data_IF_492287621041
#
_entry.id   IF_492287621041
#
_cell.length_a   1.000
_cell.length_b   1.000
_cell.length_c   1.000
_cell.angle_alpha   90.00
_cell.angle_beta   90.00
_cell.angle_gamma   90.00
#
_symmetry.space_group_name_H-M   'P 1'
#
loop_
_entity.id
_entity.type
_entity.pdbx_description
1 polymer ?
#
# COMPACT_ATOMS: atom_id res chain seq x y z
N UNK A 1 68.32 31.17 -34.75
CA UNK A 1 66.70 30.66 -35.23
C UNK A 1 67.33 28.93 -35.41
N UNK A 2 66.15 28.53 -34.27
CA UNK A 2 65.44 27.24 -34.34
C UNK A 2 65.96 26.38 -32.98
N UNK A 3 64.26 26.12 -32.47
CA UNK A 3 63.63 25.12 -31.56
C UNK A 3 62.86 25.78 -30.32
N UNK A 4 61.95 25.82 -30.80
CA UNK A 4 60.72 25.77 -29.81
C UNK A 4 59.40 25.22 -30.92
N UNK A 5 59.15 24.11 -30.85
CA UNK A 5 58.09 23.25 -30.95
C UNK A 5 58.07 22.10 -31.14
N UNK A 6 58.05 21.32 -29.61
CA UNK A 6 57.75 19.67 -29.36
C UNK A 6 57.21 19.69 -27.89
N UNK A 7 56.11 20.63 -27.15
CA UNK A 7 55.75 20.17 -25.50
C UNK A 7 54.24 21.06 -25.89
N UNK A 8 53.59 21.16 -27.06
CA UNK A 8 52.48 21.39 -26.88
C UNK A 8 51.20 20.24 -27.16
N UNK A 9 51.77 19.75 -27.59
CA UNK A 9 51.12 18.42 -28.28
C UNK A 9 50.11 17.28 -27.21
N UNK A 10 50.63 17.23 -26.37
CA UNK A 10 50.72 16.67 -25.12
C UNK A 10 48.98 16.54 -24.39
N UNK A 11 49.09 18.12 -24.29
CA UNK A 11 47.85 18.51 -23.45
C UNK A 11 46.43 18.49 -24.69
N UNK A 12 46.28 18.24 -25.88
CA UNK A 12 44.96 17.97 -26.48
C UNK A 12 44.17 16.36 -27.01
N UNK A 13 45.01 15.86 -26.18
CA UNK A 13 44.35 14.22 -26.54
C UNK A 13 43.64 13.75 -25.43
N UNK A 14 43.86 14.75 -23.96
CA UNK A 14 43.27 13.90 -22.64
C UNK A 14 41.98 15.13 -22.45
N UNK A 15 41.28 15.86 -23.69
CA UNK A 15 39.81 16.13 -23.58
C UNK A 15 39.13 15.77 -24.58
N UNK A 16 39.20 15.06 -25.26
CA UNK A 16 38.36 14.13 -25.91
C UNK A 16 37.41 12.73 -25.90
N UNK A 17 37.41 12.28 -24.82
CA UNK A 17 36.87 11.32 -24.26
C UNK A 17 35.89 11.63 -22.88
N UNK A 18 35.46 12.89 -22.96
CA UNK A 18 34.04 13.06 -22.20
C UNK A 18 33.17 13.19 -23.09
N UNK A 19 32.05 12.35 -23.36
CA UNK A 19 31.46 12.13 -23.71
C UNK A 19 30.56 11.66 -22.39
N UNK A 20 30.22 12.73 -21.65
CA UNK A 20 29.33 12.83 -20.47
C UNK A 20 28.16 11.77 -21.50
N UNK A 21 28.20 10.39 -20.93
CA UNK A 21 26.93 9.26 -21.12
C UNK A 21 25.78 10.23 -20.56
N UNK A 22 24.77 11.24 -21.61
CA UNK A 22 23.50 11.86 -21.22
C UNK A 22 22.63 10.77 -20.25
N UNK A 23 23.09 11.15 -18.89
CA UNK A 23 21.95 10.26 -17.97
C UNK A 23 20.54 10.08 -18.97
N UNK A 24 19.75 9.07 -19.44
CA UNK A 24 18.80 8.74 -19.95
C UNK A 24 17.68 8.95 -18.91
N UNK A 25 16.30 8.99 -19.16
CA UNK A 25 15.42 9.41 -17.53
C UNK A 25 14.68 7.96 -17.90
N UNK A 26 14.71 7.77 -17.12
CA UNK A 26 13.71 6.14 -16.50
C UNK A 26 12.51 5.93 -15.93
N UNK A 27 11.76 6.39 -16.93
CA UNK A 27 10.07 6.61 -16.54
C UNK A 27 9.69 5.53 -15.58
N UNK A 28 9.02 5.82 -14.46
CA UNK A 28 8.30 5.02 -13.78
C UNK A 28 7.07 5.48 -13.55
N UNK A 29 5.81 4.54 -13.65
CA UNK A 29 4.24 4.69 -13.62
C UNK A 29 4.28 4.81 -11.88
N UNK A 30 4.04 5.68 -11.50
CA UNK A 30 3.32 5.65 -10.26
C UNK A 30 1.49 5.75 -10.31
N UNK A 31 0.89 4.80 -9.91
CA UNK A 31 -0.98 4.74 -9.99
C UNK A 31 -1.50 4.75 -8.93
N UNK A 32 -2.80 5.32 -8.37
CA UNK A 32 -3.34 5.50 -7.04
C UNK A 32 -4.38 6.27 -7.30
N UNK A 33 -4.85 6.28 -6.07
CA UNK A 33 -6.40 7.71 -6.22
C UNK A 33 -5.79 8.75 -5.53
N UNK A 34 -5.92 9.69 -6.89
CA UNK A 34 -5.48 11.21 -6.29
C UNK A 34 -6.58 11.62 -6.28
N UNK A 35 -7.84 11.23 -6.82
CA UNK A 35 -9.34 11.77 -6.65
C UNK A 35 -10.12 10.61 -5.72
N UNK A 36 -11.74 11.08 -5.64
CA UNK A 36 -11.94 9.75 -5.24
C UNK A 36 -12.61 9.76 -3.48
N UNK A 37 -13.08 8.70 -3.42
CA UNK A 37 -13.29 8.57 -1.34
C UNK A 37 -12.11 8.11 -0.72
N UNK A 38 -11.48 7.62 -1.67
CA UNK A 38 -10.44 7.36 -0.63
C UNK A 38 -8.65 7.96 -0.89
N UNK A 39 -9.17 8.88 -1.78
CA UNK A 39 -7.95 10.18 -1.98
C UNK A 39 -6.52 10.08 -1.23
N UNK A 40 -6.45 10.22 -0.05
CA UNK A 40 -5.93 10.30 1.36
C UNK A 40 -4.80 8.67 0.99
N UNK A 41 -5.20 7.65 0.83
CA UNK A 41 -4.71 6.48 0.68
C UNK A 41 -3.10 7.06 -0.67
N UNK A 42 -3.85 7.34 -1.32
CA UNK A 42 -3.24 7.56 -2.65
C UNK A 42 -2.01 8.90 -2.79
N UNK A 43 -2.76 10.03 -1.54
CA UNK A 43 -1.45 11.09 -0.86
C UNK A 43 -0.52 10.29 -0.39
N UNK A 44 -0.86 9.61 0.74
CA UNK A 44 0.89 8.90 1.01
C UNK A 44 1.34 7.82 -0.02
N UNK A 45 0.73 7.29 -1.13
CA UNK A 45 1.41 6.48 -2.02
C UNK A 45 2.40 7.36 -2.62
N UNK A 46 1.71 8.54 -3.46
CA UNK A 46 2.36 9.45 -3.78
C UNK A 46 3.88 9.95 -3.07
N UNK A 47 3.59 10.56 -2.65
CA UNK A 47 4.24 11.25 -0.74
C UNK A 47 5.53 9.92 -1.11
N UNK A 48 5.40 8.85 -1.00
CA UNK A 48 6.26 7.70 -0.65
C UNK A 48 6.75 7.48 -1.78
N UNK A 49 6.77 7.32 -2.92
CA UNK A 49 7.14 7.19 -4.06
C UNK A 49 7.79 8.42 -4.54
N UNK A 50 7.28 10.06 -4.77
CA UNK A 50 8.08 11.19 -4.62
C UNK A 50 9.54 11.09 -3.90
N UNK A 51 9.11 10.57 -2.72
CA UNK A 51 10.64 10.98 -1.89
C UNK A 51 11.63 9.99 -1.96
N UNK A 52 11.01 8.68 -2.53
CA UNK A 52 11.89 7.47 -3.04
C UNK A 52 12.63 7.87 -4.13
N UNK A 53 12.10 8.40 -5.22
CA UNK A 53 13.23 8.95 -6.36
C UNK A 53 13.93 9.86 -5.80
N UNK A 54 13.09 11.17 -5.25
CA UNK A 54 14.20 12.45 -5.10
C UNK A 54 15.39 11.67 -4.70
N UNK A 55 15.52 10.94 -3.22
CA UNK A 55 16.63 10.20 -2.23
C UNK A 55 16.99 9.34 -3.01
N UNK A 56 16.89 8.71 -4.53
CA UNK A 56 17.70 7.41 -5.18
C UNK A 56 18.65 8.66 -6.05
N UNK A 57 17.72 9.51 -6.46
CA UNK A 57 18.42 10.17 -7.80
C UNK A 57 19.54 11.17 -6.72
N UNK A 58 19.19 11.61 -5.48
CA UNK A 58 20.47 12.10 -5.11
C UNK A 58 21.95 11.81 -4.49
N UNK A 59 22.04 10.43 -5.00
CA UNK A 59 22.45 9.20 -5.01
C UNK A 59 23.06 9.08 -6.40
N UNK A 60 22.82 9.68 -7.13
CA UNK A 60 23.66 9.30 -8.17
C UNK A 60 22.54 8.32 -9.22
N UNK A 61 21.13 7.79 -9.43
CA UNK A 61 20.34 7.43 -9.60
C UNK A 61 20.84 5.74 -10.12
N UNK A 62 20.12 5.54 -11.63
CA UNK A 62 20.42 3.97 -11.44
C UNK A 62 21.69 4.10 -12.37
N UNK A 63 22.83 3.84 -11.93
CA UNK A 63 24.20 3.98 -12.96
C UNK A 63 24.23 4.97 -13.34
N UNK A 64 24.17 6.47 -12.88
CA UNK A 64 23.97 7.62 -13.44
C UNK A 64 22.73 8.13 -14.43
N UNK A 65 21.75 7.17 -14.42
CA UNK A 65 19.93 7.23 -14.79
C UNK A 65 19.27 7.73 -14.14
N UNK A 66 18.66 9.20 -14.45
CA UNK A 66 17.55 9.27 -13.39
C UNK A 66 16.05 8.74 -13.21
N UNK A 67 15.49 8.33 -12.06
CA UNK A 67 14.35 8.17 -12.27
C UNK A 67 13.35 9.21 -12.38
N UNK A 68 12.48 8.87 -13.23
CA UNK A 68 11.46 9.85 -13.73
C UNK A 68 9.90 9.41 -13.20
N UNK A 69 9.27 9.71 -11.94
CA UNK A 69 8.00 9.35 -11.56
C UNK A 69 6.75 9.79 -12.59
N UNK A 70 6.03 9.46 -13.48
CA UNK A 70 4.72 9.44 -14.32
C UNK A 70 3.51 9.44 -13.59
N UNK A 71 2.64 10.09 -13.10
CA UNK A 71 1.87 9.71 -11.97
C UNK A 71 0.55 10.06 -13.03
N UNK A 72 -0.54 9.04 -12.47
CA UNK A 72 -1.80 8.19 -12.46
C UNK A 72 -3.01 8.41 -11.80
N UNK A 73 -4.05 8.93 -12.20
CA UNK A 73 -5.17 8.61 -11.45
C UNK A 73 -5.94 7.55 -11.65
N UNK A 74 -6.26 6.64 -10.93
CA UNK A 74 -7.21 5.83 -11.16
C UNK A 74 -8.32 5.68 -10.14
N UNK A 75 -8.26 6.54 -9.04
CA UNK A 75 -9.24 7.04 -8.50
C UNK A 75 -9.96 5.77 -7.48
N UNK A 76 -9.25 4.64 -7.33
CA UNK A 76 -9.58 3.27 -7.10
C UNK A 76 -10.83 2.69 -7.81
N UNK A 77 -11.02 2.96 -8.83
CA UNK A 77 -11.95 2.98 -9.94
C UNK A 77 -11.54 2.19 -10.58
N UNK A 78 -12.48 0.77 -10.87
CA UNK A 78 -11.74 -0.45 -11.93
C UNK A 78 -11.84 -0.24 -13.38
N UNK A 79 -12.91 0.58 -13.64
CA UNK A 79 -12.82 0.99 -15.24
C UNK A 79 -12.06 1.94 -15.43
N UNK A 80 -11.64 2.97 -15.01
CA UNK A 80 -10.53 3.84 -14.90
C UNK A 80 -9.21 3.44 -15.16
N UNK A 81 -9.03 2.20 -13.59
CA UNK A 81 -7.23 1.46 -13.80
C UNK A 81 -7.03 1.10 -15.09
N UNK A 82 -8.47 0.40 -15.61
CA UNK A 82 -7.96 -0.32 -16.98
C UNK A 82 -7.69 0.38 -18.04
N UNK A 83 -8.27 2.05 -17.97
CA UNK A 83 -8.03 2.97 -19.01
C UNK A 83 -6.59 3.53 -18.59
N UNK A 84 -6.30 3.65 -17.57
CA UNK A 84 -4.69 3.82 -16.74
C UNK A 84 -3.67 3.13 -17.54
N UNK A 85 -4.06 1.82 -17.63
CA UNK A 85 -3.16 0.84 -17.81
C UNK A 85 -2.66 0.64 -19.08
N UNK A 86 -3.71 0.61 -20.12
CA UNK A 86 -3.74 0.74 -21.66
C UNK A 86 -3.38 2.45 -21.92
N UNK A 87 -3.06 3.46 -21.14
CA UNK A 87 -2.43 4.66 -21.26
C UNK A 87 -0.94 4.30 -20.92
N UNK A 88 -0.58 3.80 -19.82
CA UNK A 88 1.09 3.54 -19.45
C UNK A 88 1.81 2.83 -21.21
N UNK A 89 0.70 1.54 -21.39
CA UNK A 89 1.53 0.95 -22.63
C UNK A 89 1.70 1.63 -23.57
N UNK A 90 0.72 2.55 -23.72
CA UNK A 90 0.79 3.79 -25.27
C UNK A 90 2.16 4.07 -24.90
N UNK A 91 1.98 4.88 -23.33
CA UNK A 91 3.22 6.09 -23.05
C UNK A 91 4.73 5.30 -23.22
N UNK A 92 4.60 4.00 -23.43
CA UNK A 92 6.07 3.01 -23.19
C UNK A 92 6.37 2.92 -22.06
N UNK A 93 5.76 3.05 -21.28
CA UNK A 93 6.29 2.99 -19.64
C UNK A 93 6.34 1.54 -19.26
N UNK A 94 7.52 0.92 -18.97
CA UNK A 94 7.28 -0.76 -18.28
C UNK A 94 7.74 -1.06 -16.91
N UNK A 95 7.16 0.09 -16.37
CA UNK A 95 7.69 0.14 -14.91
C UNK A 95 6.27 0.42 -13.72
N UNK A 96 5.25 0.15 -13.40
CA UNK A 96 4.42 0.36 -12.63
C UNK A 96 5.10 0.42 -10.80
N UNK A 97 4.57 1.00 -10.01
CA UNK A 97 4.46 1.31 -8.74
C UNK A 97 2.73 1.69 -9.04
N UNK A 98 1.99 0.64 -8.32
CA UNK A 98 0.59 0.51 -8.07
C UNK A 98 0.02 -0.79 -8.73
N UNK A 99 -1.11 -1.22 -8.95
CA UNK A 99 -2.30 0.23 -8.53
C UNK A 99 -2.47 0.08 -6.67
N UNK A 100 -3.19 0.69 -5.91
CA UNK A 100 -3.47 1.44 -5.01
C UNK A 100 -4.50 0.06 -4.30
N UNK A 101 -5.80 0.04 -5.01
CA UNK A 101 -6.96 -0.94 -4.22
C UNK A 101 -6.81 -2.08 -5.27
N UNK A 102 -7.25 -2.94 -4.36
CA UNK A 102 -7.34 -4.49 -5.11
C UNK A 102 -8.09 -4.54 -6.54
N UNK A 103 -9.47 -4.10 -6.31
CA UNK A 103 -10.55 -4.45 -7.21
C UNK A 103 -9.85 -3.34 -8.92
N UNK A 104 -8.91 -2.29 -8.41
CA UNK A 104 -8.66 -1.52 -9.48
C UNK A 104 -7.42 -2.48 -9.78
N UNK A 105 -6.10 -2.46 -9.25
CA UNK A 105 -4.96 -3.56 -9.28
C UNK A 105 -5.05 -5.05 -10.38
N UNK A 106 -6.49 -5.63 -9.93
CA UNK A 106 -6.22 -6.75 -10.38
C UNK A 106 -6.77 -6.31 -12.00
N UNK A 107 -7.91 -5.98 -12.32
CA UNK A 107 -7.94 -5.75 -14.00
C UNK A 107 -6.86 -4.92 -14.43
N UNK A 108 -6.02 -4.22 -14.14
CA UNK A 108 -5.10 -3.52 -14.79
C UNK A 108 -3.99 -4.89 -14.64
N UNK A 109 -3.50 -5.23 -13.65
CA UNK A 109 -2.51 -6.30 -13.50
C UNK A 109 -2.46 -7.16 -14.92
N UNK A 110 -3.97 -7.31 -15.59
CA UNK A 110 -4.06 -8.38 -16.67
C UNK A 110 -3.31 -8.00 -17.78
N UNK A 111 -3.84 -6.62 -18.21
CA UNK A 111 -3.20 -5.82 -19.22
C UNK A 111 -1.22 -5.90 -18.83
N UNK A 112 -1.10 -5.32 -17.93
CA UNK A 112 0.40 -5.24 -17.72
C UNK A 112 1.00 -6.94 -17.87
N UNK A 113 0.60 -8.15 -17.58
CA UNK A 113 1.14 -9.24 -17.62
C UNK A 113 1.09 -9.97 -19.25
N UNK A 114 0.32 -9.20 -19.91
CA UNK A 114 -0.06 -9.85 -21.60
C UNK A 114 0.93 -8.18 -21.75
N UNK A 115 1.41 -7.30 -21.40
CA UNK A 115 2.46 -6.01 -22.17
C UNK A 115 3.49 -6.45 -21.65
N UNK A 116 4.08 -7.56 -20.92
CA UNK A 116 5.30 -7.36 -20.37
C UNK A 116 5.73 -6.62 -19.85
N UNK A 117 4.79 -5.85 -18.58
CA UNK A 117 5.15 -4.41 -17.68
C UNK A 117 5.28 -4.93 -16.69
N UNK A 118 6.61 -4.48 -15.57
CA UNK A 118 6.57 -4.75 -14.39
C UNK A 118 5.32 -4.24 -13.67
N UNK A 119 4.87 -5.06 -12.73
CA UNK A 119 3.75 -4.11 -11.75
C UNK A 119 4.43 -4.38 -10.33
N UNK A 120 4.50 -3.19 -9.15
CA UNK A 120 4.92 -3.62 -7.98
C UNK A 120 3.36 -2.67 -7.46
N UNK A 121 2.68 -3.65 -6.85
CA UNK A 121 1.63 -2.68 -5.84
C UNK A 121 2.33 -2.92 -4.46
N UNK A 122 2.06 -1.33 -4.06
CA UNK A 122 2.14 -0.87 -2.40
C UNK A 122 0.64 -1.19 -1.67
N UNK A 123 0.13 -1.45 -2.60
CA UNK A 123 -1.77 -1.01 -1.69
C UNK A 123 -2.29 -2.97 -1.58
N UNK A 124 -2.42 -3.44 -2.69
CA UNK A 124 -3.47 -4.09 -3.09
C UNK A 124 -2.71 -5.40 -2.48
N UNK A 125 -3.85 -5.97 -1.31
CA UNK A 125 -3.67 -6.99 -0.42
C UNK A 125 -4.80 -8.19 -0.75
N UNK A 126 -5.79 -8.13 -1.59
CA UNK A 126 -5.97 -9.70 -2.04
C UNK A 126 -5.23 -10.52 -2.87
N UNK A 127 -5.22 -11.59 -2.22
CA UNK A 127 -4.93 -13.14 -2.40
C UNK A 127 -4.88 -13.14 -4.04
N UNK A 128 -6.11 -13.47 -4.70
CA UNK A 128 -6.04 -13.39 -5.91
C UNK A 128 -4.98 -12.90 -6.88
N UNK A 129 -4.71 -11.15 -6.64
CA UNK A 129 -3.92 -11.02 -7.45
C UNK A 129 -2.83 -12.15 -7.83
N UNK A 130 -2.07 -12.61 -6.84
CA UNK A 130 -0.45 -13.32 -7.38
C UNK A 130 -1.06 -14.78 -7.41
N UNK A 131 -2.53 -15.16 -7.75
CA UNK A 131 -2.85 -16.89 -7.89
C UNK A 131 -3.20 -17.16 -8.86
N UNK A 132 -2.85 -16.50 -9.98
CA UNK A 132 -3.35 -16.45 -11.31
C UNK A 132 -2.24 -17.14 -12.24
N UNK A 133 -0.77 -17.23 -11.84
CA UNK A 133 0.69 -17.63 -12.77
C UNK A 133 1.23 -16.61 -13.32
N UNK A 134 0.52 -15.10 -12.73
CA UNK A 134 1.21 -13.65 -13.42
C UNK A 134 3.10 -13.58 -12.76
N UNK A 135 3.69 -13.68 -14.15
CA UNK A 135 5.33 -13.52 -13.90
C UNK A 135 5.98 -12.20 -13.26
N UNK A 136 4.91 -10.84 -14.28
CA UNK A 136 5.55 -9.40 -13.80
C UNK A 136 5.10 -8.58 -12.53
N UNK A 137 4.02 -9.41 -11.94
CA UNK A 137 3.39 -8.90 -10.92
C UNK A 137 4.10 -9.07 -9.54
N UNK A 138 4.15 -8.25 -8.67
CA UNK A 138 4.73 -8.47 -7.34
C UNK A 138 3.84 -7.18 -6.21
N UNK A 139 4.37 -7.31 -4.88
CA UNK A 139 3.79 -6.59 -4.18
C UNK A 139 4.66 -6.21 -3.25
N UNK A 140 4.54 -5.21 -2.68
CA UNK A 140 5.29 -4.24 -1.14
C UNK A 140 4.11 -4.57 -0.03
N UNK A 141 2.50 -4.71 -0.25
CA UNK A 141 1.80 -4.98 0.82
C UNK A 141 2.16 -6.42 1.44
N UNK A 142 1.38 -6.37 2.50
CA UNK A 142 0.79 -8.03 3.40
C UNK A 142 -0.70 -8.61 2.34
N UNK A 143 -0.77 -9.73 3.09
CA UNK A 143 -1.79 -10.59 2.15
C UNK A 143 -3.04 -10.46 2.99
N UNK A 144 -4.25 -10.45 2.62
CA UNK A 144 -5.58 -10.21 3.78
C UNK A 144 -5.19 -12.24 4.07
N UNK A 145 -5.02 -12.67 3.42
CA UNK A 145 -4.75 -13.99 4.18
C UNK A 145 -3.71 -14.02 4.92
N UNK A 146 -3.17 -13.85 5.46
CA UNK A 146 -2.71 -13.31 7.16
C UNK A 146 -2.96 -12.64 7.56
N UNK A 147 -3.69 -11.55 7.26
CA UNK A 147 -4.46 -10.48 7.98
C UNK A 147 -5.78 -10.64 8.82
N UNK A 148 -6.50 -11.42 7.81
CA UNK A 148 -8.03 -11.80 8.50
C UNK A 148 -7.78 -12.90 9.63
N UNK A 149 -6.88 -13.66 9.14
CA UNK A 149 -6.25 -14.58 10.51
C UNK A 149 -5.86 -14.36 11.90
N UNK A 150 -4.53 -13.02 11.25
CA UNK A 150 -4.45 -12.15 12.58
C UNK A 150 -5.89 -11.72 13.47
N UNK A 151 -6.63 -10.55 13.05
CA UNK A 151 -7.63 -10.06 13.30
C UNK A 151 -8.60 -11.11 14.29
N UNK A 152 -9.35 -12.41 13.56
CA UNK A 152 -9.75 -13.23 14.19
C UNK A 152 -8.97 -14.28 15.17
N UNK A 153 -7.94 -13.99 15.14
CA UNK A 153 -6.87 -14.00 16.66
C UNK A 153 -7.24 -13.48 17.59
N UNK A 154 -6.93 -12.35 17.38
CA UNK A 154 -6.93 -10.99 18.44
C UNK A 154 -8.55 -11.51 19.12
N UNK A 155 -9.56 -11.46 17.76
CA UNK A 155 -10.39 -11.50 18.35
C UNK A 155 -10.76 -12.60 19.76
N UNK A 156 -10.66 -14.03 19.09
CA UNK A 156 -10.62 -15.20 20.01
C UNK A 156 -9.84 -15.47 21.12
N UNK A 157 -8.89 -14.73 20.96
CA UNK A 157 -7.62 -15.05 22.18
C UNK A 157 -7.77 -13.36 23.79
N UNK A 158 -7.89 -12.61 22.86
CA UNK A 158 -8.24 -10.84 23.67
C UNK A 158 -9.08 -10.49 23.72
N UNK A 159 -10.08 -10.42 22.54
CA UNK A 159 -11.45 -9.40 23.03
C UNK A 159 -12.47 -10.59 23.88
N UNK A 160 -12.41 -11.60 23.19
CA UNK A 160 -13.58 -12.89 23.46
C UNK A 160 -14.97 -12.47 23.62
N UNK A 161 -15.23 -11.51 22.61
CA UNK A 161 -17.09 -11.05 22.33
C UNK A 161 -18.08 -11.90 22.72
N UNK A 162 -19.15 -12.09 23.10
CA UNK A 162 -20.35 -13.31 23.08
C UNK A 162 -20.92 -12.89 21.80
N UNK A 163 -21.47 -11.94 21.44
CA UNK A 163 -21.90 -11.78 19.88
C UNK A 163 -21.82 -10.79 18.76
N UNK A 164 -21.17 -11.51 17.97
CA UNK A 164 -20.66 -10.56 16.93
C UNK A 164 -21.27 -10.91 15.71
N UNK A 165 -21.27 -9.60 15.02
CA UNK A 165 -21.80 -9.33 13.81
C UNK A 165 -20.24 -8.70 13.13
N UNK A 166 -20.23 -9.23 11.34
CA UNK A 166 -19.34 -9.31 10.29
C UNK A 166 -20.04 -8.35 9.61
N UNK A 167 -19.49 -7.10 9.08
CA UNK A 167 -20.24 -6.06 7.91
C UNK A 167 -19.15 -6.16 7.12
N UNK A 168 -19.18 -6.19 5.53
CA UNK A 168 -18.50 -5.73 4.67
C UNK A 168 -19.43 -4.57 3.53
N UNK A 169 -18.41 -4.15 2.78
CA UNK A 169 -18.83 -2.89 1.85
C UNK A 169 -18.78 -3.63 0.39
N UNK A 170 -19.05 -4.91 0.24
CA UNK A 170 -19.32 -5.59 -1.16
C UNK A 170 -18.02 -5.59 -1.99
N UNK A 171 -17.38 -4.50 -1.40
CA UNK A 171 -15.93 -5.13 -2.75
C UNK A 171 -14.99 -6.09 -2.27
N UNK A 172 -13.90 -5.98 -3.38
CA UNK A 172 -13.25 -7.43 -3.81
C UNK A 172 -12.38 -7.69 -2.02
N UNK A 173 -11.68 -5.91 -1.45
CA UNK A 173 -10.92 -6.11 -0.37
C UNK A 173 -11.96 -6.00 1.04
N UNK A 174 -12.96 -5.66 1.20
CA UNK A 174 -13.79 -5.63 2.71
C UNK A 174 -14.40 -7.06 2.61
N UNK A 175 -14.90 -7.69 1.66
CA UNK A 175 -15.88 -8.94 1.46
C UNK A 175 -14.49 -9.84 1.90
N UNK A 176 -13.26 -10.10 0.91
CA UNK A 176 -12.34 -11.11 1.48
C UNK A 176 -12.19 -11.16 2.31
N UNK A 177 -11.52 -9.97 3.29
CA UNK A 177 -11.18 -10.14 4.80
C UNK A 177 -12.10 -10.12 5.34
N UNK A 178 -13.31 -9.45 5.47
CA UNK A 178 -14.49 -10.03 6.40
C UNK A 178 -14.97 -11.76 5.97
N UNK A 179 -14.97 -12.14 4.84
CA UNK A 179 -14.94 -13.67 5.21
C UNK A 179 -14.27 -14.62 5.46
N UNK A 180 -12.78 -14.07 5.64
CA UNK A 180 -11.29 -14.21 5.94
C UNK A 180 -11.55 -14.40 7.76
N UNK A 181 -12.43 -13.44 8.02
CA UNK A 181 -12.23 -13.30 9.49
C UNK A 181 -13.65 -14.16 9.84
N UNK A 182 -14.89 -14.41 9.33
CA UNK A 182 -15.72 -15.43 9.45
C UNK A 182 -15.53 -16.81 9.75
N UNK A 183 -14.74 -17.15 8.41
CA UNK A 183 -13.75 -18.20 8.62
C UNK A 183 -13.11 -18.88 9.73
N UNK A 184 -12.36 -17.67 10.67
CA UNK A 184 -11.35 -18.15 11.56
C UNK A 184 -12.16 -17.92 12.56
N UNK A 185 -13.22 -17.41 13.29
CA UNK A 185 -13.97 -16.80 14.29
C UNK A 185 -15.04 -18.42 14.56
N UNK A 186 -15.23 -18.64 12.72
CA UNK A 186 -16.11 -19.84 13.01
C UNK A 186 -14.86 -21.40 13.65
N UNK A 187 -13.95 -21.85 12.93
CA UNK A 187 -13.04 -22.56 13.53
C UNK A 187 -12.74 -22.20 14.79
N UNK A 188 -13.17 -20.95 15.23
CA UNK A 188 -12.68 -20.78 17.05
C UNK A 188 -14.09 -21.06 17.90
N UNK A 189 -15.44 -21.23 17.14
CA UNK A 189 -16.94 -21.59 17.69
C UNK A 189 -17.22 -20.80 18.51
N UNK A 190 -16.74 -19.00 17.58
CA UNK A 190 -17.50 -17.88 18.23
C UNK A 190 -18.80 -17.77 17.31
N UNK A 191 -19.49 -17.17 18.32
CA UNK A 191 -20.98 -16.84 18.05
C UNK A 191 -21.17 -15.48 17.67
N UNK A 192 -21.27 -16.15 15.57
CA UNK A 192 -21.58 -14.94 14.43
C UNK A 192 -22.98 -14.57 14.32
N UNK A 193 -23.48 -13.67 14.78
CA UNK A 193 -24.65 -13.55 15.04
C UNK A 193 -25.66 -13.52 13.52
N UNK A 194 -24.38 -12.47 13.07
CA UNK A 194 -24.97 -12.03 11.30
C UNK A 194 -23.81 -11.78 10.37
N UNK A 195 -23.95 -12.01 9.51
CA UNK A 195 -23.23 -11.23 8.48
C UNK A 195 -23.50 -10.94 7.01
N UNK A 196 -23.48 -9.29 7.12
CA UNK A 196 -24.02 -8.82 6.12
C UNK A 196 -22.85 -7.57 5.26
N UNK A 197 -23.71 -7.27 4.28
CA UNK A 197 -23.02 -6.40 3.31
C UNK A 197 -23.51 -4.64 3.11
N UNK A 198 -22.90 -3.76 3.55
CA UNK A 198 -23.63 -2.44 3.16
C UNK A 198 -23.45 -1.82 1.37
N UNK A 199 -23.52 -0.72 1.52
CA UNK A 199 -23.19 0.26 -0.25
C UNK A 199 -21.79 0.56 0.58
N UNK A 200 -20.38 0.39 -0.60
CA UNK A 200 -19.73 1.95 -0.56
C UNK A 200 -20.54 3.05 -0.84
N UNK A 201 -19.92 4.18 -0.35
CA UNK A 201 -21.18 5.56 -0.23
C UNK A 201 -21.90 5.58 0.62
N UNK A 202 -22.30 5.06 1.55
CA UNK A 202 -23.45 4.94 2.27
C UNK A 202 -23.17 5.55 3.34
N UNK A 203 -24.35 6.71 3.70
CA UNK A 203 -24.22 8.08 4.61
C UNK A 203 -24.92 7.47 5.60
N UNK A 204 -26.65 6.42 5.57
CA UNK A 204 -27.32 6.01 6.93
C UNK A 204 -26.71 4.81 7.43
N UNK A 205 -26.40 4.85 7.92
CA UNK A 205 -26.40 3.35 8.99
C UNK A 205 -27.72 2.72 10.32
N UNK A 206 -28.57 4.26 10.20
CA UNK A 206 -29.61 3.81 10.81
C UNK A 206 -30.11 2.06 11.45
N UNK A 207 -30.73 1.30 9.96
CA UNK A 207 -31.05 0.60 9.71
C UNK A 207 -30.06 -0.69 10.34
N UNK A 208 -28.80 -0.45 10.50
CA UNK A 208 -27.48 -1.20 10.53
C UNK A 208 -27.40 -1.31 12.39
N UNK A 209 -27.73 -0.05 12.93
CA UNK A 209 -27.62 0.42 14.07
C UNK A 209 -28.49 -0.23 15.08
N UNK A 210 -29.48 -0.17 14.27
CA UNK A 210 -30.64 -0.96 15.57
C UNK A 210 -31.18 -2.05 15.32
N UNK A 211 -30.71 -2.75 14.17
CA UNK A 211 -30.22 -4.61 14.06
C UNK A 211 -28.77 -4.69 14.81
N UNK A 212 -27.96 -4.40 15.22
CA UNK A 212 -26.57 -4.38 16.46
C UNK A 212 -27.67 -4.26 18.08
N UNK A 213 -28.34 -2.87 18.32
CA UNK A 213 -28.68 -2.73 19.16
C UNK A 213 -29.95 -3.97 19.30
N UNK A 214 -31.13 -4.43 18.54
CA UNK A 214 -32.10 -5.48 19.03
C UNK A 214 -31.20 -6.72 18.42
N UNK A 215 -30.55 -7.01 18.31
CA UNK A 215 -29.50 -7.98 18.57
C UNK A 215 -28.51 -8.07 19.50
N UNK A 216 -28.50 -7.29 20.25
CA UNK A 216 -27.08 -7.10 21.53
C UNK A 216 -26.05 -7.12 21.02
N UNK A 217 -25.52 -6.92 19.62
CA UNK A 217 -23.99 -7.25 19.25
C UNK A 217 -22.92 -6.74 20.08
N UNK A 218 -22.10 -6.92 21.06
CA UNK A 218 -20.98 -6.63 21.10
C UNK A 218 -19.65 -6.41 20.45
N UNK A 219 -19.55 -6.86 19.81
CA UNK A 219 -18.41 -6.95 18.80
C UNK A 219 -19.12 -6.85 17.12
N UNK A 220 -18.07 -5.65 16.29
CA UNK A 220 -18.90 -6.10 15.39
C UNK A 220 -17.03 -5.98 14.26
N UNK A 221 -17.00 -6.78 13.31
CA UNK A 221 -15.74 -6.63 12.37
C UNK A 221 -16.02 -5.95 11.38
N UNK A 222 -15.56 -4.95 10.65
CA UNK A 222 -16.13 -4.02 9.34
C UNK A 222 -14.66 -4.56 8.41
N UNK A 223 -15.00 -4.88 7.49
CA UNK A 223 -14.17 -5.13 6.30
C UNK A 223 -14.54 -4.75 4.84
N UNK A 224 -13.49 -3.40 4.84
CA UNK A 224 -13.70 -1.82 4.27
C UNK A 224 -13.09 -0.72 4.20
N UNK A 225 -12.95 0.45 3.76
CA UNK A 225 -12.51 1.50 4.24
C UNK A 225 -13.27 2.30 5.43
N UNK A 226 -12.15 3.70 5.43
CA UNK A 226 -12.33 4.40 6.65
C UNK A 226 -13.99 5.37 6.53
N UNK A 227 -14.62 5.75 5.20
CA UNK A 227 -15.10 6.54 4.76
C UNK A 227 -16.88 5.93 5.58
N UNK A 228 -17.06 4.57 5.56
CA UNK A 228 -17.91 4.01 6.15
C UNK A 228 -17.86 3.76 7.26
N UNK A 229 -16.48 3.07 7.90
CA UNK A 229 -16.42 2.66 9.12
C UNK A 229 -16.38 3.89 9.98
N UNK A 230 -15.95 5.54 10.03
CA UNK A 230 -16.18 6.48 10.49
C UNK A 230 -17.54 7.25 10.49
N UNK A 231 -18.12 7.22 9.76
CA UNK A 231 -19.83 7.00 9.94
C UNK A 231 -20.65 6.21 10.30
N UNK A 232 -20.68 4.48 10.64
CA UNK A 232 -20.80 3.87 11.21
C UNK A 232 -20.64 3.85 12.84
N UNK A 233 -18.97 4.11 13.36
CA UNK A 233 -19.10 4.39 14.66
C UNK A 233 -19.75 5.65 15.10
N UNK A 234 -19.54 6.75 14.27
CA UNK A 234 -20.46 8.19 14.75
C UNK A 234 -21.81 7.46 15.03
N UNK A 235 -22.44 6.95 14.36
CA UNK A 235 -24.05 6.92 14.45
C UNK A 235 -24.06 5.87 15.57
N UNK A 236 -23.37 4.57 15.89
CA UNK A 236 -23.19 4.25 16.75
C UNK A 236 -23.01 4.41 18.10
N UNK A 237 -22.13 5.56 18.34
CA UNK A 237 -21.98 5.81 19.36
C UNK A 237 -22.97 7.21 19.88
N UNK A 238 -22.98 7.27 18.87
CA UNK A 238 -24.81 8.65 18.81
C UNK A 238 -25.98 8.07 19.39
N UNK A 239 -26.11 6.89 19.39
CA UNK A 239 -27.21 5.98 19.40
C UNK A 239 -27.41 5.04 20.34
N UNK A 240 -26.11 5.23 21.17
CA UNK A 240 -25.26 4.91 22.37
C UNK A 240 -25.38 3.62 22.86
N UNK A 241 -24.43 2.95 21.75
CA UNK A 241 -24.43 1.56 21.62
C UNK A 241 -22.78 1.43 22.22
N UNK A 242 -22.36 0.54 22.88
CA UNK A 242 -20.96 0.44 23.28
C UNK A 242 -20.52 -0.86 23.05
N UNK A 243 -20.82 -1.42 21.96
CA UNK A 243 -20.36 -2.03 21.06
C UNK A 243 -19.05 -2.07 20.27
N UNK A 244 -17.96 -2.95 20.65
CA UNK A 244 -16.36 -2.83 20.15
C UNK A 244 -16.25 -2.68 18.75
N UNK A 245 -15.57 -2.03 18.39
CA UNK A 245 -15.56 -2.42 16.17
C UNK A 245 -13.97 -2.61 16.18
N UNK A 246 -14.15 -3.36 15.15
CA UNK A 246 -12.80 -4.08 14.90
C UNK A 246 -12.49 -3.69 12.99
N UNK A 247 -11.44 -3.55 12.31
CA UNK A 247 -11.15 -2.99 10.80
C UNK A 247 -10.02 -3.32 10.62
N UNK A 248 -9.94 -3.64 9.28
CA UNK A 248 -8.34 -3.75 8.91
C UNK A 248 -7.62 -2.27 8.42
N UNK A 249 -6.13 -2.41 7.78
CA UNK A 249 -5.42 -1.50 7.66
C UNK A 249 -6.59 -0.25 7.19
N UNK A 250 -7.09 -0.49 6.24
CA UNK A 250 -7.98 0.69 4.97
C UNK A 250 -8.61 1.33 5.81
N UNK A 251 -9.42 0.87 7.00
CA UNK A 251 -9.92 1.85 8.16
C UNK A 251 -9.07 2.92 8.65
N UNK A 252 -7.59 2.49 9.50
CA UNK A 252 -6.60 2.82 9.90
C UNK A 252 -5.92 4.18 9.26
N UNK A 253 -6.75 5.19 9.26
CA UNK A 253 -6.19 6.44 8.10
C UNK A 253 -6.75 7.52 9.34
N UNK A 254 -5.62 8.64 9.68
CA UNK A 254 -6.54 10.27 9.91
C UNK A 254 -7.69 10.60 9.56
N UNK A 255 -8.41 10.85 8.49
CA UNK A 255 -9.83 11.05 8.22
C UNK A 255 -10.65 10.32 8.89
N UNK A 256 -9.94 8.49 9.39
CA UNK A 256 -11.20 8.18 10.54
C UNK A 256 -11.91 9.47 11.12
N UNK A 257 -10.60 9.49 12.13
CA UNK A 257 -10.53 10.29 13.20
C UNK A 257 -11.51 11.29 13.05
N UNK A 258 -11.11 12.27 12.21
CA UNK A 258 -12.06 13.49 11.34
C UNK A 258 -13.54 13.26 10.99
N UNK A 259 -13.74 12.27 10.77
CA UNK A 259 -15.38 11.51 10.41
C UNK A 259 -16.57 11.83 11.64
N UNK A 260 -15.24 10.18 12.44
CA UNK A 260 -15.75 9.43 13.66
C UNK A 260 -15.63 10.92 14.76
N UNK A 261 -15.32 11.53 15.21
CA UNK A 261 -14.58 12.54 15.68
C UNK A 261 -14.42 11.75 17.15
N UNK A 262 -14.54 12.14 18.34
CA UNK A 262 -14.59 11.02 19.87
C UNK A 262 -15.15 9.45 19.63
N UNK A 263 -15.93 9.50 18.46
CA UNK A 263 -16.29 7.52 18.00
C UNK A 263 -14.76 6.74 17.65
N UNK A 264 -14.31 7.44 17.35
CA UNK A 264 -13.17 6.23 16.89
C UNK A 264 -12.41 5.91 17.99
N UNK A 265 -12.69 6.57 19.10
CA UNK A 265 -11.55 6.16 20.47
C UNK A 265 -12.02 4.71 21.01
N UNK A 266 -11.09 4.19 20.79
CA UNK A 266 -10.70 2.63 21.00
C UNK A 266 -10.80 1.52 19.89
N UNK A 267 -11.48 1.95 19.40
CA UNK A 267 -11.28 0.96 17.58
C UNK A 267 -10.44 0.25 17.30
N UNK A 268 -10.87 -0.93 17.61
CA UNK A 268 -9.22 -1.93 16.77
C UNK A 268 -8.74 -1.77 15.31
N UNK A 269 -7.78 -2.17 15.32
CA UNK A 269 -7.44 -2.10 13.45
C UNK A 269 -6.32 -2.87 13.29
N UNK A 270 -6.16 -4.07 12.33
CA UNK A 270 -5.27 -4.67 11.93
C UNK A 270 -4.67 -3.35 10.99
N UNK A 271 -3.02 -3.23 11.69
CA UNK A 271 -2.01 -2.73 11.04
C UNK A 271 -0.52 -2.83 10.38
N UNK A 272 0.26 -3.11 9.19
CA UNK A 272 1.49 -2.90 9.20
C UNK A 272 2.02 -2.40 10.50
N UNK A 273 3.29 -2.59 10.85
CA UNK A 273 4.55 -2.04 11.86
C UNK A 273 4.59 -0.57 11.37
N UNK A 274 5.05 0.43 12.76
CA UNK A 274 4.72 1.86 12.76
C UNK A 274 6.26 2.12 11.77
N UNK A 275 6.19 2.00 10.57
CA UNK A 275 7.70 2.13 10.20
C UNK A 275 8.28 3.63 9.92
N UNK A 276 7.20 4.74 10.96
CA UNK A 276 8.19 6.58 10.78
C UNK A 276 8.52 6.22 12.44
N UNK A 277 8.60 5.37 13.12
CA UNK A 277 9.06 5.12 14.42
C UNK A 277 10.48 4.26 14.52
N UNK A 278 10.65 4.18 13.14
CA UNK A 278 12.06 3.38 13.18
C UNK A 278 13.11 4.64 13.07
N UNK A 279 14.23 4.27 13.86
CA UNK A 279 15.26 5.10 13.85
C UNK A 279 16.16 5.79 12.44
N UNK A 280 15.96 4.28 11.77
CA UNK A 280 16.04 4.51 10.39
C UNK A 280 15.95 4.83 9.50
N UNK A 281 14.62 5.19 9.64
CA UNK A 281 13.67 6.23 8.91
C UNK A 281 13.65 7.57 9.21
N UNK A 282 14.35 8.02 10.00
CA UNK A 282 14.19 9.47 10.63
C UNK A 282 14.62 9.99 9.91
N UNK A 283 15.40 10.50 9.10
CA UNK A 283 15.59 11.30 7.88
C UNK A 283 14.22 11.71 7.16
N UNK A 284 14.09 10.50 6.52
CA UNK A 284 12.56 10.39 5.50
C UNK A 284 11.80 11.16 6.39
N UNK A 285 11.22 10.52 7.61
CA UNK A 285 9.76 11.75 8.49
C UNK A 285 10.44 13.17 8.08
N UNK A 286 11.88 13.66 8.52
CA UNK A 286 11.85 14.65 8.69
C UNK A 286 12.15 15.33 7.22
N UNK A 287 12.51 14.77 5.92
CA UNK A 287 12.14 15.44 5.02
C UNK A 287 10.44 15.46 4.53
N UNK A 288 10.06 14.39 4.99
CA UNK A 288 8.47 14.46 4.61
C UNK A 288 7.96 15.69 5.42
N UNK A 289 8.41 15.75 6.40
CA UNK A 289 7.68 17.09 7.66
C UNK A 289 8.09 18.66 6.98
N UNK A 290 9.16 18.65 6.62
CA UNK A 290 9.46 20.09 5.98
C UNK A 290 9.23 20.19 4.68
N UNK A 291 8.64 19.19 4.14
CA UNK A 291 7.36 19.58 2.93
C UNK A 291 5.91 19.45 3.41
N UNK A 292 5.65 19.49 4.82
CA UNK A 292 4.50 19.56 5.21
C UNK A 292 3.26 18.49 5.30
N UNK A 293 3.95 17.52 4.83
CA UNK A 293 3.78 15.99 4.55
C UNK A 293 3.64 15.05 5.78
N UNK A 294 2.54 14.11 5.97
CA UNK A 294 2.21 13.59 7.06
C UNK A 294 2.92 12.06 6.57
N UNK A 295 4.01 12.03 7.42
CA UNK A 295 4.67 10.67 7.21
C UNK A 295 4.24 9.40 8.22
N UNK A 296 2.88 9.52 8.86
CA UNK A 296 2.50 8.48 9.85
C UNK A 296 1.93 7.29 8.92
N UNK A 297 1.58 7.47 7.91
CA UNK A 297 0.64 6.61 7.09
C UNK A 297 1.70 5.58 6.46
N UNK A 298 1.17 4.23 6.70
CA UNK A 298 1.76 3.06 6.17
C UNK A 298 2.15 2.87 4.90
N UNK A 299 1.36 3.64 3.52
CA UNK A 299 1.50 3.38 2.02
C UNK A 299 2.52 4.38 1.62
N UNK A 300 2.93 5.18 2.62
CA UNK A 300 4.40 6.28 2.69
C UNK A 300 5.77 5.08 2.04
N UNK A 301 5.39 4.35 3.01
CA UNK A 301 6.65 3.35 3.33
C UNK A 301 6.27 2.28 2.82
N UNK A 302 5.61 1.71 2.58
CA UNK A 302 5.25 0.60 1.33
C UNK A 302 5.65 0.33 -0.09
N UNK A 303 5.36 2.17 -0.31
CA UNK A 303 5.57 2.89 -1.91
C UNK A 303 6.72 2.67 -2.03
N UNK A 304 7.74 3.92 -0.75
CA UNK A 304 9.13 3.80 -0.68
C UNK A 304 9.51 2.59 -1.36
N UNK A 305 9.14 1.59 -0.36
CA UNK A 305 10.16 0.56 -0.56
C UNK A 305 9.68 -0.40 -1.86
N UNK A 306 8.53 -0.33 -2.70
CA UNK A 306 8.64 -0.29 -4.13
C UNK A 306 9.15 0.11 -5.07
N UNK A 307 9.99 1.36 -4.94
CA UNK A 307 10.69 2.21 -5.47
C UNK A 307 11.88 1.84 -5.06
N UNK A 308 12.54 1.65 -4.14
CA UNK A 308 13.53 0.95 -3.61
C UNK A 308 14.16 -0.07 -4.43
N UNK A 309 13.02 -1.56 -3.89
CA UNK A 309 13.11 -2.88 -4.88
C UNK A 309 13.16 -2.12 -6.15
N UNK A 310 12.64 -1.92 -7.30
CA UNK A 310 13.06 -1.49 -8.22
C UNK A 310 14.06 -1.20 -8.63
N UNK A 311 14.56 -0.13 -7.70
CA UNK A 311 15.95 0.49 -8.11
C UNK A 311 17.33 -0.65 -7.48
N UNK A 312 16.81 -1.12 -6.28
CA UNK A 312 17.94 -2.41 -6.14
C UNK A 312 17.90 -3.05 -7.59
N UNK A 313 16.94 -4.08 -8.05
CA UNK A 313 16.88 -4.60 -9.22
C UNK A 313 17.43 -4.61 -10.12
N UNK A 314 16.91 -3.22 -10.57
CA UNK A 314 17.98 -2.48 -12.04
C UNK A 314 19.31 -2.22 -11.90
N UNK A 315 20.05 -1.59 -10.42
CA UNK A 315 21.46 -1.60 -9.88
C UNK A 315 21.81 -2.77 -10.24
N UNK A 316 21.73 -4.05 -9.23
CA UNK A 316 22.06 -5.28 -9.39
C UNK A 316 22.08 -6.23 -10.77
N UNK A 317 20.70 -6.34 -11.30
CA UNK A 317 20.83 -7.03 -12.85
C UNK A 317 21.57 -6.44 -13.79
N UNK A 318 21.83 -5.22 -13.66
CA UNK A 318 22.36 -4.22 -14.87
C UNK A 318 21.59 -4.65 -16.44
N UNK A 319 20.11 -5.04 -15.72
CA UNK A 319 18.85 -5.43 -17.23
C UNK A 319 17.90 -4.11 -16.86
N UNK A 320 17.35 -3.42 -17.99
CA UNK A 320 16.12 -2.95 -18.18
C UNK A 320 14.78 -3.66 -18.13
N UNK A 321 15.07 -5.22 -18.57
CA UNK A 321 14.27 -6.11 -19.15
C UNK A 321 12.94 -6.22 -17.62
N UNK A 322 11.85 -5.87 -17.70
CA UNK A 322 10.63 -6.29 -16.75
C UNK A 322 11.18 -7.70 -16.10
N UNK A 323 11.05 -8.67 -16.77
CA UNK A 323 10.89 -10.20 -16.21
C UNK A 323 12.32 -10.45 -15.68
N UNK A 324 13.11 -9.78 -16.00
CA UNK A 324 14.91 -10.02 -15.20
C UNK A 324 14.79 -9.33 -13.76
N UNK A 325 14.04 -7.85 -14.07
CA UNK A 325 14.44 -7.39 -12.92
C UNK A 325 12.74 -8.40 -11.74
N UNK A 326 11.94 -8.93 -12.00
CA UNK A 326 11.38 -9.22 -11.21
C UNK A 326 11.92 -10.92 -10.64
N UNK A 327 13.28 -11.41 -11.66
CA UNK A 327 13.40 -12.57 -11.39
C UNK A 327 14.30 -12.26 -10.60
N UNK A 328 15.26 -11.67 -10.64
CA UNK A 328 16.47 -10.80 -9.72
C UNK A 328 15.67 -10.69 -8.21
N UNK A 329 14.42 -9.95 -8.06
CA UNK A 329 13.93 -9.77 -6.72
C UNK A 329 13.51 -11.17 -6.09
N UNK A 330 13.00 -12.03 -6.82
CA UNK A 330 12.43 -12.96 -6.40
C UNK A 330 13.60 -13.63 -5.80
N UNK A 331 14.60 -14.10 -6.39
CA UNK A 331 15.85 -14.56 -6.46
C UNK A 331 16.67 -14.22 -5.27
N UNK A 332 16.97 -12.29 -5.14
CA UNK A 332 17.61 -12.07 -4.15
C UNK A 332 17.39 -11.26 -2.84
N UNK A 333 15.61 -11.22 -3.30
CA UNK A 333 15.34 -9.76 -2.67
C UNK A 333 15.71 -7.92 -2.10
N UNK A 334 15.49 -7.47 -1.44
CA UNK A 334 15.81 -6.13 -1.35
C UNK A 334 15.70 -5.69 0.11
N UNK A 335 16.64 -4.75 0.41
CA UNK A 335 16.75 -4.05 1.69
C UNK A 335 16.01 -2.35 1.46
N UNK A 336 14.92 -2.45 2.18
CA UNK A 336 13.70 -1.11 1.93
C UNK A 336 13.48 -0.51 3.79
N UNK A 337 13.11 0.96 3.44
CA UNK A 337 12.69 1.30 4.94
C UNK A 337 11.85 0.54 5.35
N UNK A 338 11.01 -0.59 5.24
CA UNK A 338 10.25 -1.36 5.95
C UNK A 338 10.98 -3.04 6.39
N UNK A 339 12.17 -2.70 5.89
CA UNK A 339 12.96 -3.77 6.48
C UNK A 339 13.30 -4.90 5.29
N UNK A 340 14.13 -5.99 5.15
CA UNK A 340 14.69 -6.85 4.10
C UNK A 340 13.24 -7.90 3.63
N UNK A 341 13.35 -7.67 2.45
CA UNK A 341 12.11 -8.15 1.43
C UNK A 341 12.46 -9.10 0.64
N UNK A 342 11.69 -10.14 0.71
CA UNK A 342 11.70 -11.35 0.44
C UNK A 342 10.55 -11.90 -0.26
N UNK A 343 10.37 -12.17 -1.33
CA UNK A 343 9.12 -12.12 -2.74
C UNK A 343 9.52 -13.92 -2.39
N UNK A 344 8.50 -14.56 -2.69
CA UNK A 344 8.20 -15.77 -3.06
C UNK A 344 8.02 -15.75 -4.72
N UNK A 345 7.38 -17.20 -5.57
CA UNK A 345 7.39 -17.37 -6.44
C UNK A 345 6.33 -16.61 -7.51
N UNK A 346 5.17 -16.49 -6.61
CA UNK A 346 4.29 -15.92 -7.01
C UNK A 346 4.43 -14.40 -6.93
N UNK A 347 4.96 -13.72 -6.34
CA UNK A 347 5.82 -12.17 -6.01
C UNK A 347 4.69 -11.46 -4.85
N UNK A 348 4.78 -12.07 -3.79
CA UNK A 348 4.05 -11.96 -2.65
C UNK A 348 5.18 -11.83 -1.52
N UNK A 349 5.16 -10.73 -0.42
CA UNK A 349 6.13 -10.87 0.27
C UNK A 349 5.93 -12.16 1.71
N UNK A 350 7.28 -12.73 1.62
CA UNK A 350 7.32 -13.73 2.89
C UNK A 350 7.55 -13.16 4.15
N UNK A 351 6.63 -13.53 5.21
CA UNK A 351 6.92 -13.13 6.27
C UNK A 351 6.81 -11.64 6.89
N UNK A 352 5.40 -10.89 6.27
CA UNK A 352 4.86 -9.58 6.42
C UNK A 352 3.63 -10.13 7.19
N UNK A 353 3.89 -9.30 8.31
CA UNK A 353 3.33 -9.35 9.70
C UNK A 353 1.93 -8.35 9.70
N UNK A 354 1.19 -8.14 10.57
CA UNK A 354 -0.01 -7.48 10.48
C UNK A 354 0.37 -7.25 11.79
N UNK A 355 -0.11 -6.42 12.77
CA UNK A 355 0.36 -5.85 13.99
C UNK A 355 -1.58 -5.66 14.34
N UNK A 356 -1.79 -5.42 15.63
CA UNK A 356 -3.36 -5.32 16.20
C UNK A 356 -3.19 -4.21 16.87
N UNK A 357 -3.57 -2.87 16.52
CA UNK A 357 -3.76 -1.29 17.22
C UNK A 357 -4.74 -1.29 18.10
N UNK A 358 -5.06 -0.08 19.19
CA UNK A 358 -6.14 0.55 19.43
C UNK A 358 -5.91 2.16 18.46
N UNK A 359 -6.66 2.69 17.85
CA UNK A 359 -6.87 3.70 17.89
C UNK A 359 -7.62 4.83 18.87
N UNK A 360 -7.12 6.09 18.14
CA UNK A 360 -7.66 7.13 18.96
C UNK A 360 -8.39 8.83 18.43
N UNK A 361 -9.04 9.32 19.03
CA UNK A 361 -9.61 10.07 18.44
C UNK A 361 -8.48 11.32 17.83
N UNK A 362 -7.36 11.23 18.10
CA UNK A 362 -6.38 12.22 17.40
C UNK A 362 -5.92 11.97 16.30
N UNK A 363 -6.08 10.41 15.90
CA UNK A 363 -5.72 9.95 14.74
C UNK A 363 -4.45 9.25 14.82
N UNK A 364 -3.98 9.04 16.39
CA UNK A 364 -2.85 7.85 16.74
C UNK A 364 -3.75 6.78 17.02
N UNK A 365 -2.46 5.80 17.02
CA UNK A 365 -2.42 4.75 17.45
C UNK A 365 -1.52 4.04 18.42
N UNK A 366 -1.92 2.90 19.05
CA UNK A 366 -1.08 2.38 20.05
C UNK A 366 -1.08 0.83 19.91
N UNK A 367 -0.45 0.33 19.87
CA UNK A 367 -0.15 -1.05 19.83
C UNK A 367 -1.42 -1.94 21.05
N UNK A 368 -1.88 -2.89 20.63
CA UNK A 368 -3.31 -3.33 21.36
C UNK A 368 -2.66 -4.32 22.48
N UNK A 369 -3.24 -4.57 23.53
CA UNK A 369 -2.72 -5.10 24.58
C UNK A 369 -3.28 -6.45 24.69
#
# INVERSE_FOLDING_TARGET
MKRKAKTIIAGIVALAVSQGAMADDIKVAIVGAMSGPVAQWGDMEFNGARQAIKDINAKGGIKGDKLVGVEYDDACDPKQAVAVANKIVNDGIQYVIGHLCSSSTQPASDIYEDEGILMISPGATNPELTQRGYQYIMRTAGLDSSQGPTAAKYILETVKPQRIAIIHDKQQYGEGLARSVQDGLKQGNANIVFFDGITAGEKDFSALIARLQKENIDFVYYGGYYPEMGQMLRQARANGLKTQFMGPEGVGNASLSNIAGGAAEGMLVTMPKRYDQDPANKAIVEALKADKKDPSGPYVWITYAAVQSLATAMTRSASHAPLDLVKDLKANGADTVIGPLKWDEKGDLKGFEFGVFQWHADGSSTVAK
#
